data_IF_801314108548
#
_entry.id   IF_801314108548
#
_cell.length_a   1.000
_cell.length_b   1.000
_cell.length_c   1.000
_cell.angle_alpha   90.00
_cell.angle_beta   90.00
_cell.angle_gamma   90.00
#
_symmetry.space_group_name_H-M   'P 1'
#
loop_
_entity.id
_entity.type
_entity.pdbx_description
1 polymer ?
#
# COMPACT_ATOMS: atom_id res chain seq x y z
N UNK A 1 -11.00 6.08 -7.35
CA UNK A 1 -10.41 7.57 -7.46
C UNK A 1 -10.70 8.40 -8.89
N UNK A 2 -11.09 7.86 -10.05
CA UNK A 2 -11.36 8.47 -10.82
C UNK A 2 -12.70 9.63 -10.57
N UNK A 3 -14.02 9.08 -10.37
CA UNK A 3 -14.79 9.04 -10.06
C UNK A 3 -14.76 10.48 -8.82
N UNK A 4 -14.11 10.21 -8.06
CA UNK A 4 -14.12 11.07 -6.46
C UNK A 4 -13.71 12.39 -6.91
N UNK A 5 -12.73 12.22 -8.06
CA UNK A 5 -12.01 13.53 -8.72
C UNK A 5 -13.03 14.37 -10.04
N UNK A 6 -13.88 13.75 -10.00
CA UNK A 6 -15.00 13.89 -11.42
C UNK A 6 -15.97 14.94 -9.98
N UNK A 7 -16.16 14.37 -9.29
CA UNK A 7 -17.38 14.89 -7.76
C UNK A 7 -16.80 15.95 -7.54
N UNK A 8 -15.28 15.86 -7.21
CA UNK A 8 -14.87 17.32 -6.89
C UNK A 8 -14.75 18.79 -7.86
N UNK A 9 -14.62 17.69 -9.11
CA UNK A 9 -14.77 19.35 -10.51
C UNK A 9 -15.77 19.61 -10.66
N UNK A 10 -16.94 19.01 -10.53
CA UNK A 10 -18.09 19.17 -10.99
C UNK A 10 -18.53 19.94 -8.94
N UNK A 11 -18.42 19.94 -8.56
CA UNK A 11 -18.53 20.67 -7.12
C UNK A 11 -17.66 22.40 -6.96
N UNK A 12 -16.59 22.13 -7.92
CA UNK A 12 -16.03 23.51 -8.40
C UNK A 12 -16.77 23.90 -9.24
N UNK A 13 -18.17 23.44 -10.11
CA UNK A 13 -18.44 24.81 -11.00
C UNK A 13 -19.55 24.99 -10.65
N UNK A 14 -19.95 24.70 -9.32
CA UNK A 14 -20.94 24.86 -8.44
C UNK A 14 -22.16 24.03 -8.64
N UNK A 15 -23.19 24.03 -7.90
CA UNK A 15 -24.28 23.26 -7.16
C UNK A 15 -25.71 23.62 -8.54
N UNK A 16 -26.68 22.83 -8.54
CA UNK A 16 -27.72 22.45 -9.50
C UNK A 16 -28.10 24.06 -9.43
N UNK A 17 -28.26 25.00 -8.65
CA UNK A 17 -28.92 26.38 -8.77
C UNK A 17 -28.33 27.14 -9.21
N UNK A 18 -26.78 26.99 -8.92
CA UNK A 18 -25.91 28.13 -9.39
C UNK A 18 -24.41 27.73 -9.59
N UNK A 19 -24.99 26.83 -11.29
CA UNK A 19 -23.66 26.70 -12.05
C UNK A 19 -23.27 27.63 -12.57
N UNK A 20 -22.04 27.97 -12.45
CA UNK A 20 -21.03 29.48 -13.47
C UNK A 20 -19.60 28.61 -13.52
N UNK A 21 -19.10 28.96 -14.63
CA UNK A 21 -17.90 28.64 -14.98
C UNK A 21 -16.81 29.77 -15.09
N UNK A 22 -15.93 29.91 -13.67
CA UNK A 22 -15.39 31.05 -13.72
C UNK A 22 -14.20 30.83 -13.98
N UNK A 23 -13.84 32.00 -15.23
CA UNK A 23 -12.69 31.68 -16.03
C UNK A 23 -11.32 32.39 -15.39
N UNK A 24 -11.76 33.05 -14.10
CA UNK A 24 -10.86 33.56 -12.83
C UNK A 24 -10.32 32.70 -12.01
N UNK A 25 -11.18 31.63 -12.01
CA UNK A 25 -10.54 30.23 -11.18
C UNK A 25 -9.55 29.69 -12.02
N UNK A 26 -8.10 29.73 -11.74
CA UNK A 26 -7.28 29.27 -11.87
C UNK A 26 -7.10 27.14 -12.53
N UNK A 27 -8.17 26.19 -11.47
CA UNK A 27 -8.76 25.09 -11.41
C UNK A 27 -9.34 25.21 -13.28
N UNK A 28 -10.23 26.09 -12.93
CA UNK A 28 -11.21 25.84 -13.97
C UNK A 28 -10.84 26.56 -15.80
N UNK A 29 -10.00 27.25 -15.43
CA UNK A 29 -9.34 27.63 -16.67
C UNK A 29 -8.30 27.33 -17.19
N UNK A 30 -7.54 26.31 -16.14
CA UNK A 30 -6.41 25.33 -16.84
C UNK A 30 -7.31 23.82 -16.73
N UNK A 31 -8.45 23.69 -16.56
CA UNK A 31 -9.30 22.40 -17.14
C UNK A 31 -10.29 23.13 -18.43
N UNK A 32 -10.79 24.17 -18.94
CA UNK A 32 -11.25 24.89 -19.72
C UNK A 32 -10.35 24.58 -21.02
N UNK A 33 -10.72 23.56 -22.00
CA UNK A 33 -10.18 23.81 -23.43
C UNK A 33 -10.88 24.37 -24.10
N UNK A 34 -12.43 24.54 -24.46
CA UNK A 34 -13.33 25.07 -25.61
C UNK A 34 -14.41 26.29 -24.80
N UNK A 35 -14.56 27.25 -24.49
CA UNK A 35 -15.60 28.03 -24.04
C UNK A 35 -16.58 28.47 -25.57
N UNK A 36 -17.94 28.47 -25.60
CA UNK A 36 -19.00 28.56 -26.85
C UNK A 36 -17.94 28.18 -27.88
N UNK A 37 -17.71 27.39 -27.95
CA UNK A 37 -16.77 27.28 -29.65
C UNK A 37 -15.52 27.98 -29.77
N UNK A 38 -14.87 28.72 -28.52
CA UNK A 38 -13.50 29.25 -28.88
C UNK A 38 -12.98 28.53 -28.32
N UNK A 39 -11.54 28.18 -28.93
CA UNK A 39 -10.35 27.40 -28.18
C UNK A 39 -9.58 28.58 -27.38
N UNK A 40 -9.77 28.05 -26.20
CA UNK A 40 -9.42 28.89 -24.90
C UNK A 40 -7.85 28.07 -24.39
N UNK A 41 -7.36 27.01 -25.44
CA UNK A 41 -5.98 27.21 -25.18
C UNK A 41 -4.84 27.80 -25.91
N UNK A 42 -3.86 28.18 -25.37
CA UNK A 42 -3.00 27.54 -24.34
C UNK A 42 -3.94 28.04 -23.20
N UNK A 43 -3.83 27.59 -21.56
CA UNK A 43 -4.35 28.31 -20.48
C UNK A 43 -2.91 29.54 -20.40
N UNK A 44 -3.60 30.83 -19.85
CA UNK A 44 -2.57 31.61 -19.22
C UNK A 44 -1.70 31.15 -18.22
N UNK A 45 -0.19 31.19 -18.20
CA UNK A 45 0.57 31.24 -17.37
C UNK A 45 -0.13 31.34 -15.83
N UNK A 46 -0.22 30.51 -15.19
CA UNK A 46 -1.07 31.15 -13.54
C UNK A 46 0.30 31.38 -13.13
N UNK A 47 0.13 32.88 -12.30
CA UNK A 47 1.22 33.79 -12.09
C UNK A 47 0.87 32.62 -10.36
N UNK A 48 1.63 32.25 -9.98
CA UNK A 48 1.70 31.21 -8.82
C UNK A 48 1.40 32.23 -7.89
N UNK A 49 0.62 32.44 -7.28
CA UNK A 49 0.02 33.37 -6.35
C UNK A 49 1.67 32.60 -5.08
N UNK A 50 2.87 32.54 -4.94
CA UNK A 50 3.40 32.41 -3.66
C UNK A 50 2.49 32.58 -2.05
N UNK A 51 1.60 31.68 -2.02
CA UNK A 51 1.06 31.29 -0.94
C UNK A 51 2.72 31.93 0.24
N UNK A 52 2.51 33.03 0.92
CA UNK A 52 2.94 33.37 1.75
C UNK A 52 4.12 32.21 2.39
N UNK A 53 5.34 31.45 2.01
CA UNK A 53 5.52 30.26 3.00
C UNK A 53 5.44 30.78 4.32
N UNK A 54 3.96 29.92 4.78
CA UNK A 54 3.56 30.22 6.37
C UNK A 54 4.91 30.43 6.95
N UNK A 55 5.36 31.48 7.88
CA UNK A 55 6.34 31.50 8.39
C UNK A 55 7.07 30.26 9.01
N UNK A 56 7.77 29.66 8.74
CA UNK A 56 8.53 28.51 9.22
C UNK A 56 8.40 28.79 10.76
N UNK A 57 7.39 28.70 11.55
CA UNK A 57 7.93 29.16 12.82
C UNK A 57 9.00 29.36 13.51
N UNK A 58 9.67 29.67 14.29
CA UNK A 58 11.22 29.65 14.57
C UNK A 58 10.56 28.05 15.76
N UNK A 59 11.27 26.70 14.85
CA UNK A 59 11.23 25.65 16.04
C UNK A 59 11.11 26.17 17.13
N UNK A 60 10.01 26.02 18.24
CA UNK A 60 9.75 27.13 19.09
C UNK A 60 10.99 25.90 20.38
N UNK A 61 11.56 26.56 20.68
CA UNK A 61 12.86 26.14 21.37
C UNK A 61 12.33 24.73 22.30
N UNK A 62 12.99 23.83 21.77
CA UNK A 62 12.32 22.18 22.11
C UNK A 62 12.30 22.26 23.58
N UNK A 63 10.88 22.54 24.22
CA UNK A 63 10.39 22.55 26.03
C UNK A 63 10.96 20.76 25.77
N UNK A 64 11.91 20.56 26.40
CA UNK A 64 12.09 19.34 26.76
C UNK A 64 10.80 19.42 28.20
N UNK A 65 9.55 19.29 27.20
CA UNK A 65 8.80 18.65 28.45
C UNK A 65 9.37 17.52 28.75
N UNK A 66 10.26 17.58 29.86
CA UNK A 66 9.73 15.92 30.27
C UNK A 66 8.63 15.20 30.88
N UNK A 67 8.11 14.13 29.87
CA UNK A 67 6.76 13.16 30.50
C UNK A 67 7.54 12.82 31.69
N UNK A 68 7.48 12.84 32.32
CA UNK A 68 7.48 12.37 33.88
C UNK A 68 6.49 11.48 33.84
N UNK A 69 7.27 10.21 33.73
CA UNK A 69 6.49 9.07 34.87
C UNK A 69 4.82 8.74 34.38
N UNK A 70 5.41 7.99 33.38
CA UNK A 70 4.43 6.78 33.20
C UNK A 70 5.02 5.74 31.97
N UNK A 71 5.22 4.97 32.73
CA UNK A 71 5.79 3.59 31.76
C UNK A 71 4.62 2.95 31.61
N UNK A 72 4.23 3.13 30.21
CA UNK A 72 3.29 2.58 29.76
C UNK A 72 3.77 1.26 29.32
N UNK A 73 2.86 0.25 30.12
CA UNK A 73 3.22 -0.91 29.99
C UNK A 73 3.01 -1.48 28.82
N UNK A 74 2.46 -0.94 27.74
CA UNK A 74 1.86 -0.89 26.12
C UNK A 74 2.92 0.21 25.19
N UNK A 75 3.79 0.55 25.88
CA UNK A 75 5.14 1.38 25.17
C UNK A 75 5.30 0.27 24.36
N UNK A 76 5.62 0.32 22.48
CA UNK A 76 6.31 -0.82 21.71
C UNK A 76 7.29 -1.16 21.73
N UNK A 77 8.09 -0.93 22.61
CA UNK A 77 9.63 -1.18 22.91
C UNK A 77 9.29 -2.55 24.36
N UNK A 78 8.51 -2.20 24.92
CA UNK A 78 8.01 -3.04 25.97
C UNK A 78 6.95 -4.34 25.64
N UNK A 79 6.12 -3.86 24.79
CA UNK A 79 5.46 -4.88 24.26
C UNK A 79 6.25 -6.37 23.33
N UNK A 80 7.47 -5.54 22.20
CA UNK A 80 8.50 -5.82 21.61
C UNK A 80 9.62 -7.29 22.49
N UNK A 81 9.47 -6.23 23.84
CA UNK A 81 10.44 -6.98 24.79
C UNK A 81 9.66 -8.06 25.33
N UNK A 82 8.38 -7.80 26.16
CA UNK A 82 7.48 -8.60 26.40
C UNK A 82 7.74 -9.98 25.44
N UNK A 83 7.00 -10.14 24.38
CA UNK A 83 6.48 -11.03 23.16
C UNK A 83 8.20 -11.48 23.24
N UNK A 84 9.25 -10.93 22.99
CA UNK A 84 10.58 -11.44 22.71
C UNK A 84 11.22 -12.61 23.76
N UNK A 85 10.49 -12.01 24.97
CA UNK A 85 10.85 -13.18 26.42
C UNK A 85 9.66 -13.95 26.65
N UNK A 86 8.24 -14.22 26.32
CA UNK A 86 7.17 -14.47 25.86
C UNK A 86 8.10 -16.08 25.15
N UNK A 87 8.34 -15.20 23.96
CA UNK A 87 8.76 -16.38 22.75
C UNK A 87 10.07 -17.52 22.76
N UNK A 88 10.96 -16.40 23.93
CA UNK A 88 12.33 -17.16 24.43
C UNK A 88 11.45 -18.20 25.95
N UNK A 89 10.67 -17.78 26.47
CA UNK A 89 9.99 -18.56 27.39
C UNK A 89 9.41 -19.83 26.83
N UNK A 90 8.83 -19.78 25.67
CA UNK A 90 7.94 -20.73 25.19
C UNK A 90 8.95 -21.71 24.77
N UNK A 91 10.29 -21.43 24.06
CA UNK A 91 11.53 -21.86 23.24
C UNK A 91 12.08 -22.55 24.08
N UNK A 92 12.91 -22.29 25.49
CA UNK A 92 13.74 -23.26 26.36
C UNK A 92 13.68 -24.01 27.04
N UNK A 93 12.09 -24.68 27.62
CA UNK A 93 11.94 -25.91 27.27
C UNK A 93 12.02 -26.58 26.58
N UNK A 94 13.40 -26.97 25.73
CA UNK A 94 13.11 -28.26 25.13
C UNK A 94 13.36 -29.39 25.54
N UNK A 95 12.10 -30.06 25.81
CA UNK A 95 12.24 -31.75 25.72
C UNK A 95 12.07 -32.07 24.87
N UNK A 96 13.16 -32.47 23.73
CA UNK A 96 12.73 -33.18 22.46
C UNK A 96 11.33 -33.45 22.04
N UNK A 97 10.41 -33.38 21.93
CA UNK A 97 8.98 -33.35 21.34
C UNK A 97 8.65 -31.61 20.66
N UNK A 98 9.36 -31.33 19.57
CA UNK A 98 9.46 -29.77 19.08
C UNK A 98 7.87 -29.49 19.11
N UNK A 99 7.37 -28.11 19.82
CA UNK A 99 6.21 -27.51 19.22
C UNK A 99 6.35 -26.90 17.68
N UNK A 100 6.08 -27.71 16.63
CA UNK A 100 5.52 -27.21 15.77
C UNK A 100 5.04 -25.74 15.44
N UNK A 101 4.48 -24.90 15.79
CA UNK A 101 3.63 -23.85 16.16
C UNK A 101 5.02 -23.38 16.40
N UNK A 102 5.59 -23.32 17.47
CA UNK A 102 6.49 -22.15 17.99
C UNK A 102 7.72 -22.16 16.96
N UNK A 103 8.02 -22.94 16.83
CA UNK A 103 9.02 -23.37 15.39
C UNK A 103 8.30 -22.19 14.21
N UNK A 104 6.98 -22.56 13.39
CA UNK A 104 6.26 -21.70 12.56
C UNK A 104 5.90 -19.73 13.10
N UNK A 105 5.59 -20.09 14.12
CA UNK A 105 5.61 -18.63 14.68
C UNK A 105 6.73 -18.10 14.68
N UNK A 106 8.04 -18.47 15.19
CA UNK A 106 9.18 -17.92 15.10
C UNK A 106 9.63 -17.68 13.88
N UNK A 107 9.57 -18.38 12.64
CA UNK A 107 9.70 -18.11 11.58
C UNK A 107 9.18 -16.90 10.94
N UNK A 108 7.32 -16.99 11.69
CA UNK A 108 6.83 -16.10 11.08
C UNK A 108 7.19 -14.64 11.61
N UNK A 109 7.95 -14.51 12.69
CA UNK A 109 7.89 -12.85 13.39
C UNK A 109 9.65 -12.46 12.44
N UNK A 110 10.30 -13.54 12.58
CA UNK A 110 11.70 -13.27 11.89
C UNK A 110 11.63 -12.90 10.80
N UNK A 111 10.79 -13.06 10.05
CA UNK A 111 9.84 -12.81 8.72
C UNK A 111 9.33 -11.48 8.51
N UNK A 112 8.69 -11.21 9.22
CA UNK A 112 8.04 -10.02 9.56
C UNK A 112 8.99 -8.94 9.61
N UNK A 113 9.80 -9.01 10.67
CA UNK A 113 11.02 -8.27 10.72
C UNK A 113 11.99 -8.22 9.57
N UNK A 114 12.03 -9.15 8.72
CA UNK A 114 13.09 -9.27 7.30
C UNK A 114 11.83 -8.53 6.40
N UNK A 115 10.59 -8.18 5.91
CA UNK A 115 10.10 -7.51 5.86
C UNK A 115 9.94 -6.57 5.80
N UNK A 116 9.88 -5.79 6.68
CA UNK A 116 9.72 -4.62 7.08
C UNK A 116 11.03 -3.74 6.69
N UNK A 117 12.54 -4.48 7.20
CA UNK A 117 13.75 -4.37 6.70
C UNK A 117 13.77 -3.90 5.26
N UNK A 118 13.03 -4.51 4.43
CA UNK A 118 13.18 -4.56 3.12
C UNK A 118 12.73 -3.33 2.69
N UNK A 119 11.37 -3.52 3.10
CA UNK A 119 10.60 -2.27 2.11
C UNK A 119 10.74 -0.87 2.74
N UNK A 120 11.30 -0.95 3.82
CA UNK A 120 11.69 0.27 4.59
C UNK A 120 12.81 1.44 3.72
N UNK A 121 13.82 0.92 3.13
CA UNK A 121 14.68 1.57 2.51
C UNK A 121 14.54 1.25 0.65
N UNK A 122 13.14 1.21 0.58
CA UNK A 122 12.75 1.56 -1.48
C UNK A 122 13.16 2.74 -1.60
N UNK A 123 13.15 2.64 -3.21
CA UNK A 123 13.70 4.31 -3.37
C UNK A 123 12.19 4.53 -3.63
N UNK A 124 11.93 6.00 -3.86
CA UNK A 124 10.36 6.56 -3.34
C UNK A 124 10.16 6.52 -4.87
N UNK A 125 10.48 6.41 -6.30
CA UNK A 125 10.47 6.18 -7.28
C UNK A 125 9.79 4.48 -7.56
N UNK A 126 10.07 4.05 -6.64
CA UNK A 126 9.85 2.33 -6.42
C UNK A 126 8.44 2.03 -5.76
N UNK A 127 7.99 3.22 -5.28
CA UNK A 127 6.73 2.62 -4.58
C UNK A 127 5.73 2.18 -5.59
N UNK A 128 5.51 2.49 -6.26
CA UNK A 128 4.51 1.80 -7.68
C UNK A 128 4.74 0.72 -7.61
N UNK A 129 5.92 0.53 -8.60
CA UNK A 129 6.43 -1.12 -8.82
C UNK A 129 6.19 -1.75 -7.77
N UNK A 130 6.97 -1.43 -6.98
CA UNK A 130 6.84 -2.34 -5.24
C UNK A 130 5.22 -3.09 -4.82
N UNK A 131 4.54 -2.24 -5.02
CA UNK A 131 3.01 -2.28 -4.71
C UNK A 131 2.24 -3.46 -5.86
N UNK A 132 3.18 -3.44 -7.13
CA UNK A 132 2.85 -3.97 -7.98
C UNK A 132 3.21 -5.77 -8.04
N UNK A 133 4.62 -5.69 -6.98
CA UNK A 133 4.64 -6.69 -7.32
C UNK A 133 4.79 -7.60 -5.68
N UNK A 134 4.13 -6.81 -4.79
CA UNK A 134 3.18 -7.50 -3.62
C UNK A 134 2.66 -7.94 -3.81
N UNK A 135 1.41 -7.13 -5.15
CA UNK A 135 0.38 -7.96 -5.46
C UNK A 135 1.03 -9.32 -6.17
N UNK A 136 1.93 -9.33 -6.90
CA UNK A 136 2.48 -10.53 -7.50
C UNK A 136 2.73 -11.51 -6.38
N UNK A 137 3.54 -11.23 -5.03
CA UNK A 137 4.36 -11.97 -4.47
C UNK A 137 2.81 -12.73 -3.67
N UNK A 138 1.61 -11.97 -3.22
CA UNK A 138 0.23 -12.69 -2.65
C UNK A 138 -0.48 -13.81 -3.69
N UNK A 139 0.21 -13.92 -4.80
CA UNK A 139 -0.10 -15.54 -5.32
C UNK A 139 0.80 -16.40 -4.72
N UNK A 140 0.96 -16.37 -3.96
CA UNK A 140 1.67 -17.55 -2.67
C UNK A 140 0.75 -18.78 -2.81
N UNK A 141 -0.83 -17.78 -2.48
CA UNK A 141 -1.70 -18.82 -2.57
C UNK A 141 -2.02 -20.22 -3.22
N UNK A 142 -1.47 -20.14 -4.40
CA UNK A 142 -1.11 -20.85 -5.30
C UNK A 142 -0.53 -22.21 -4.95
N UNK A 143 0.35 -22.31 -3.90
CA UNK A 143 0.80 -23.48 -2.97
C UNK A 143 -0.38 -23.85 -2.13
N UNK A 144 -1.03 -23.26 -1.16
CA UNK A 144 -1.87 -23.62 -0.86
C UNK A 144 -3.03 -24.22 -1.61
N UNK A 145 -3.31 -23.70 -2.51
CA UNK A 145 -4.49 -24.40 -3.55
C UNK A 145 -3.62 -26.23 -4.23
N UNK A 146 -2.60 -26.26 -4.66
CA UNK A 146 -1.75 -27.20 -5.00
C UNK A 146 -2.10 -28.33 -3.57
N UNK A 147 -2.16 -27.86 -2.63
CA UNK A 147 -1.75 -29.01 -1.22
C UNK A 147 -3.05 -30.00 -1.16
N UNK A 148 -3.80 -29.55 -1.84
CA UNK A 148 -5.27 -29.46 -1.82
C UNK A 148 -6.05 -30.50 -3.13
N UNK A 149 -5.37 -30.14 -3.77
CA UNK A 149 -5.80 -31.45 -5.12
C UNK A 149 -5.34 -32.26 -4.35
N UNK A 150 -6.09 -33.35 -4.46
CA UNK A 150 -6.01 -34.93 -3.97
C UNK A 150 -7.16 -35.59 -4.58
N UNK A 151 -6.32 -36.67 -4.55
CA UNK A 151 -7.46 -38.24 -5.45
C UNK A 151 -7.30 -38.37 -6.46
N UNK A 152 -8.01 -39.39 -7.02
CA UNK A 152 -8.22 -40.25 -8.33
C UNK A 152 -9.34 -39.49 -9.38
N UNK A 153 -10.30 -38.92 -8.67
CA UNK A 153 -11.33 -38.70 -9.40
C UNK A 153 -11.38 -36.91 -8.73
N UNK A 154 -10.63 -35.95 -9.22
CA UNK A 154 -10.85 -34.26 -9.13
C UNK A 154 -12.66 -33.86 -9.53
N UNK A 155 -12.93 -34.57 -10.11
CA UNK A 155 -14.28 -34.03 -10.09
C UNK A 155 -14.83 -33.98 -9.64
N UNK A 156 -14.68 -35.27 -8.61
CA UNK A 156 -16.36 -35.51 -7.69
C UNK A 156 -15.83 -34.65 -6.61
N UNK A 157 -14.96 -34.92 -6.19
CA UNK A 157 -14.79 -33.72 -4.86
C UNK A 157 -14.78 -32.38 -4.97
N UNK A 158 -15.75 -31.95 -4.32
CA UNK A 158 -15.97 -30.24 -3.81
C UNK A 158 -14.45 -29.41 -3.60
N UNK A 159 -13.51 -30.00 -2.84
CA UNK A 159 -12.87 -29.84 -1.92
C UNK A 159 -11.52 -29.22 -3.84
N UNK A 160 -11.67 -30.59 -4.08
CA UNK A 160 -10.44 -30.56 -5.41
C UNK A 160 -11.35 -29.10 -6.61
N UNK A 161 -12.59 -29.53 -6.88
CA UNK A 161 -13.13 -28.23 -7.51
C UNK A 161 -12.58 -26.36 -7.34
N UNK A 162 -12.49 -26.43 -5.45
CA UNK A 162 -12.69 -25.15 -4.97
C UNK A 162 -10.78 -25.08 -4.97
N UNK A 163 -10.06 -26.36 -4.88
CA UNK A 163 -8.64 -26.01 -5.25
C UNK A 163 -8.02 -25.43 -6.26
N UNK A 164 -9.13 -26.09 -7.59
CA UNK A 164 -8.50 -25.56 -9.03
C UNK A 164 -8.78 -24.32 -9.19
N UNK A 165 -10.04 -24.01 -8.79
CA UNK A 165 -10.58 -22.48 -8.60
C UNK A 165 -9.52 -21.59 -8.42
N UNK A 166 -9.30 -22.11 -6.65
CA UNK A 166 -8.23 -20.79 -6.14
C UNK A 166 -6.75 -21.46 -6.66
N UNK A 167 -6.14 -22.25 -7.70
CA UNK A 167 -5.21 -22.24 -8.27
C UNK A 167 -4.90 -21.39 -9.17
N UNK A 168 -6.41 -21.48 -9.91
CA UNK A 168 -6.58 -20.37 -11.21
C UNK A 168 -6.48 -19.16 -10.88
N UNK A 169 -7.22 -18.68 -10.37
CA UNK A 169 -7.14 -17.64 -9.93
C UNK A 169 -5.78 -16.68 -9.20
N UNK A 170 -4.97 -17.79 -8.57
CA UNK A 170 -3.62 -17.11 -8.24
C UNK A 170 -2.86 -17.34 -9.20
N UNK A 171 -3.09 -18.03 -10.45
CA UNK A 171 -1.91 -18.04 -11.57
C UNK A 171 -2.24 -16.57 -12.34
N UNK A 172 -3.55 -16.27 -12.08
CA UNK A 172 -3.93 -14.83 -12.66
C UNK A 172 -3.21 -13.70 -11.98
N UNK A 173 -2.98 -13.57 -10.92
CA UNK A 173 -2.73 -12.56 -10.16
C UNK A 173 -1.23 -12.66 -10.20
N UNK A 174 -0.33 -14.16 -9.81
CA UNK A 174 1.30 -14.32 -10.28
C UNK A 174 1.31 -13.71 -11.60
N UNK A 175 1.06 -14.00 -13.01
CA UNK A 175 0.98 -14.11 -14.12
C UNK A 175 0.93 -12.33 -14.74
N UNK A 176 -0.57 -11.58 -14.03
CA UNK A 176 -0.66 -10.64 -14.30
C UNK A 176 0.14 -9.57 -13.64
N UNK A 177 0.43 -9.52 -12.22
CA UNK A 177 1.28 -9.24 -11.36
C UNK A 177 2.49 -8.97 -11.78
N UNK A 178 3.60 -9.97 -11.95
CA UNK A 178 5.06 -9.89 -12.63
C UNK A 178 4.56 -9.24 -14.02
N UNK A 179 3.79 -9.44 -15.00
CA UNK A 179 3.46 -8.78 -16.54
C UNK A 179 3.77 -7.53 -16.02
N UNK A 180 2.91 -6.79 -15.45
CA UNK A 180 3.10 -5.49 -14.77
C UNK A 180 3.72 -4.86 -14.56
N UNK A 181 4.25 -5.37 -13.12
CA UNK A 181 5.71 -5.29 -12.67
C UNK A 181 6.99 -4.87 -13.60
N UNK A 182 6.77 -5.90 -14.73
CA UNK A 182 8.00 -5.81 -15.60
C UNK A 182 7.79 -4.66 -16.35
N UNK A 183 6.67 -4.33 -16.86
CA UNK A 183 5.91 -3.12 -17.93
C UNK A 183 6.61 -2.08 -16.82
N UNK A 184 6.57 -1.74 -15.85
CA UNK A 184 6.40 -0.58 -15.33
C UNK A 184 7.79 -0.68 -14.76
N UNK A 185 9.09 -1.41 -14.33
CA UNK A 185 10.66 -1.21 -14.31
C UNK A 185 11.29 -1.15 -15.43
N UNK A 186 10.33 -1.69 -16.47
CA UNK A 186 11.23 -1.54 -17.82
C UNK A 186 11.07 0.04 -18.26
N UNK A 187 10.52 0.70 -17.69
CA UNK A 187 10.26 2.37 -18.37
C UNK A 187 11.62 3.06 -17.30
N UNK A 188 11.96 2.24 -16.22
CA UNK A 188 13.10 3.11 -15.44
C UNK A 188 14.65 2.80 -16.13
N UNK A 189 14.56 1.76 -17.17
CA UNK A 189 15.55 1.81 -18.00
C UNK A 189 16.03 3.06 -19.13
N UNK A 190 16.79 3.50 -18.68
CA UNK A 190 17.95 4.09 -19.93
C UNK A 190 18.03 3.49 -20.64
N UNK A 191 18.47 3.24 -22.27
CA UNK A 191 18.68 2.56 -23.08
C UNK A 191 19.98 1.84 -23.15
#
# INVERSE_FOLDING_TARGET
MYGNNLVKLVNLLGSADEFSIDQEDEVVRGALVLDEGKLSWPPPKVEVSQQPAKPKDEPAPVSEEKAAGGSSIFSPGMMLGLLAIVLLRLGWDQDAEGNEFLDQLTVFVLSCFVGYMVVWNVTPSLHTPLMSVTNAISGIILIGGMLFVTGAEPWADTKSILAGVAIFLATINVAGGFLVTHRMLKMFRKE
#
